data_IF_828416292395
#
_entry.id   IF_828416292395
#
_cell.length_a   1.000
_cell.length_b   1.000
_cell.length_c   1.000
_cell.angle_alpha   90.00
_cell.angle_beta   90.00
_cell.angle_gamma   90.00
#
_symmetry.space_group_name_H-M   'P 1'
#
loop_
_entity.id
_entity.type
_entity.pdbx_description
1 polymer ?
#
# COMPACT_ATOMS: atom_id res chain seq x y z
N UNK A 1 7.78 -7.96 12.90
CA UNK A 1 8.11 -6.73 12.91
C UNK A 1 8.82 -5.61 12.26
N UNK A 2 10.39 -6.64 11.86
CA UNK A 2 11.30 -6.21 11.22
C UNK A 2 11.16 -6.01 9.17
N UNK A 3 10.74 -7.51 9.36
CA UNK A 3 10.63 -7.28 7.76
C UNK A 3 9.25 -6.35 7.36
N UNK A 4 8.19 -5.69 8.00
CA UNK A 4 7.50 -4.52 7.63
C UNK A 4 8.62 -3.33 7.27
N UNK A 5 8.77 -3.35 6.29
CA UNK A 5 9.86 -2.00 6.10
C UNK A 5 9.70 -1.26 4.17
N UNK A 6 10.23 -0.43 3.93
CA UNK A 6 10.18 0.01 2.62
C UNK A 6 10.69 -0.66 1.60
N UNK A 7 12.44 -1.03 1.88
CA UNK A 7 13.03 -1.85 1.14
C UNK A 7 12.18 -3.19 0.76
N UNK A 8 11.82 -4.09 1.72
CA UNK A 8 11.16 -5.27 1.76
C UNK A 8 9.70 -4.62 0.23
N UNK A 9 8.86 -3.91 0.98
CA UNK A 9 8.04 -3.76 0.24
C UNK A 9 8.29 -3.51 -1.42
N UNK A 10 9.31 -2.26 -2.13
CA UNK A 10 9.95 -2.31 -3.10
C UNK A 10 10.41 -3.60 -3.53
N UNK A 11 11.05 -4.68 -2.80
CA UNK A 11 11.53 -5.76 -3.25
C UNK A 11 10.52 -6.60 -4.04
N UNK A 12 9.54 -6.67 -2.92
CA UNK A 12 8.59 -7.53 -3.04
C UNK A 12 7.78 -7.14 -4.58
N UNK A 13 7.39 -6.07 -4.60
CA UNK A 13 6.85 -5.40 -5.80
C UNK A 13 7.80 -5.70 -6.99
N UNK A 14 8.87 -5.46 -7.21
CA UNK A 14 9.67 -5.67 -8.30
C UNK A 14 10.15 -6.87 -8.92
N UNK A 15 9.41 -8.16 -7.71
CA UNK A 15 9.87 -9.57 -7.48
C UNK A 15 11.26 -9.75 -7.33
N UNK A 16 11.97 -8.93 -6.74
CA UNK A 16 13.05 -9.71 -6.23
C UNK A 16 13.77 -10.16 -5.15
N UNK A 17 13.44 -11.42 -4.95
CA UNK A 17 13.52 -11.94 -4.08
C UNK A 17 14.78 -12.49 -3.26
N UNK A 18 15.99 -11.98 -3.39
CA UNK A 18 17.36 -12.09 -3.03
C UNK A 18 17.25 -10.60 -2.56
N UNK A 19 16.33 -9.33 -2.45
CA UNK A 19 16.70 -8.49 -1.67
C UNK A 19 15.85 -8.26 -0.39
N UNK A 20 14.76 -9.28 -0.10
CA UNK A 20 13.80 -9.32 0.85
C UNK A 20 14.98 -9.68 2.35
N UNK A 21 14.43 -9.18 2.96
CA UNK A 21 15.16 -9.57 4.48
C UNK A 21 14.08 -9.81 5.39
N UNK A 22 14.00 -11.35 6.30
CA UNK A 22 13.30 -11.84 6.30
C UNK A 22 12.24 -12.18 5.96
N UNK A 23 10.81 -12.40 6.95
CA UNK A 23 9.58 -12.80 6.27
C UNK A 23 9.55 -14.24 5.91
N UNK A 24 8.87 -14.70 4.48
CA UNK A 24 8.43 -15.79 3.59
C UNK A 24 9.28 -15.74 2.41
N UNK A 25 9.74 -14.56 2.11
CA UNK A 25 10.74 -14.79 0.64
C UNK A 25 9.54 -14.64 -0.22
N UNK A 26 8.24 -14.52 0.12
CA UNK A 26 7.46 -14.44 -1.69
C UNK A 26 7.07 -13.11 -1.91
N UNK A 27 7.41 -13.16 -3.25
CA UNK A 27 7.12 -11.69 -4.09
C UNK A 27 6.79 -12.17 -4.94
N UNK A 28 6.12 -10.91 -5.88
CA UNK A 28 5.57 -10.68 -7.10
C UNK A 28 5.83 -11.66 -7.95
N UNK A 29 6.18 -12.54 -8.47
CA UNK A 29 6.36 -12.88 -9.29
C UNK A 29 5.86 -12.88 -10.77
N UNK A 30 5.74 -12.00 -11.05
CA UNK A 30 4.50 -11.56 -12.57
C UNK A 30 5.40 -11.43 -13.68
N UNK A 31 4.34 -11.87 -14.96
CA UNK A 31 4.15 -11.79 -16.65
C UNK A 31 3.78 -10.66 -16.85
N UNK A 32 3.97 -10.32 -18.11
CA UNK A 32 3.16 -9.22 -18.58
C UNK A 32 1.43 -8.65 -19.00
N UNK A 33 1.25 -10.74 -18.83
CA UNK A 33 -0.34 -10.47 -18.72
C UNK A 33 -0.63 -10.22 -17.46
N UNK A 34 0.01 -10.52 -16.40
CA UNK A 34 -0.88 -10.57 -15.28
C UNK A 34 -1.31 -9.32 -14.57
N UNK A 35 -2.39 -9.65 -14.19
CA UNK A 35 -2.91 -8.35 -13.17
C UNK A 35 -2.67 -8.23 -11.76
N UNK A 36 -2.16 -6.91 -11.37
CA UNK A 36 -2.05 -7.04 -10.09
C UNK A 36 -2.72 -6.22 -9.03
N UNK A 37 -2.89 -6.59 -7.64
CA UNK A 37 -3.50 -5.47 -6.76
C UNK A 37 -2.76 -5.21 -6.30
N UNK A 38 -2.58 -3.89 -5.60
CA UNK A 38 -1.91 -3.85 -4.61
C UNK A 38 -2.80 -2.91 -3.24
N UNK A 39 -3.20 -2.80 -1.90
CA UNK A 39 -3.81 -2.19 -1.27
C UNK A 39 -2.55 -1.88 0.15
N UNK A 40 -2.14 -0.51 0.18
CA UNK A 40 -1.57 -0.03 1.60
C UNK A 40 -2.78 0.63 2.41
N UNK A 41 -2.64 0.06 3.73
CA UNK A 41 -3.26 1.02 4.89
C UNK A 41 -2.52 1.67 6.03
N UNK A 42 -2.37 2.66 6.55
CA UNK A 42 -1.53 2.96 7.65
C UNK A 42 -1.14 4.29 7.33
N UNK A 43 -0.97 5.40 8.18
CA UNK A 43 -0.55 6.54 8.49
C UNK A 43 0.38 6.55 6.84
N UNK A 44 0.17 7.96 6.60
CA UNK A 44 0.75 9.05 5.67
C UNK A 44 1.16 10.36 5.82
N UNK A 45 1.76 11.12 4.93
CA UNK A 45 2.13 12.31 5.34
C UNK A 45 2.19 13.27 3.75
N UNK A 46 2.75 14.36 3.33
CA UNK A 46 2.91 15.08 1.99
C UNK A 46 3.81 13.97 1.29
N UNK A 47 3.74 13.56 0.61
CA UNK A 47 4.84 12.85 -0.57
C UNK A 47 5.55 11.13 0.17
N UNK A 48 4.92 11.10 1.12
CA UNK A 48 5.40 9.89 1.95
C UNK A 48 4.28 8.79 2.97
N UNK A 49 4.35 7.63 2.50
CA UNK A 49 4.05 6.44 3.28
C UNK A 49 4.73 5.90 4.18
N UNK A 50 4.19 5.69 5.76
CA UNK A 50 4.94 5.82 7.11
C UNK A 50 4.60 4.19 7.18
N UNK A 51 5.81 3.60 7.63
CA UNK A 51 6.22 2.02 7.89
C UNK A 51 6.47 2.48 9.50
N UNK A 52 6.34 0.86 10.02
CA UNK A 52 6.74 0.91 11.59
C UNK A 52 7.72 1.58 11.97
N UNK A 53 9.16 1.70 11.17
CA UNK A 53 9.95 2.02 11.91
C UNK A 53 11.26 2.81 10.78
N UNK A 54 10.42 3.26 9.54
CA UNK A 54 10.59 3.93 7.98
C UNK A 54 9.75 4.34 7.20
N UNK A 55 10.13 5.47 6.36
CA UNK A 55 9.49 6.14 5.57
C UNK A 55 9.72 5.20 4.06
N UNK A 56 8.83 5.55 2.93
CA UNK A 56 8.51 5.40 2.04
C UNK A 56 7.93 6.31 1.10
N UNK A 57 9.04 7.33 0.68
CA UNK A 57 8.70 8.51 -0.33
C UNK A 57 8.03 7.97 -1.44
N UNK A 58 7.49 9.10 -2.10
CA UNK A 58 6.85 8.91 -3.23
C UNK A 58 7.74 8.66 -4.60
N UNK A 59 9.14 9.17 -4.30
CA UNK A 59 10.35 9.18 -5.42
C UNK A 59 10.62 7.82 -5.67
N UNK A 60 10.90 6.96 -4.09
CA UNK A 60 11.41 5.39 -4.43
C UNK A 60 9.73 4.57 -4.65
N UNK A 61 8.53 4.76 -4.56
CA UNK A 61 7.59 4.15 -4.93
C UNK A 61 7.16 4.47 -6.74
N UNK A 62 7.51 5.75 -7.10
CA UNK A 62 7.22 5.77 -8.68
C UNK A 62 8.11 5.53 -9.34
N UNK A 63 9.46 5.20 -8.52
CA UNK A 63 10.85 4.34 -8.91
C UNK A 63 10.91 3.26 -9.38
N UNK A 64 9.80 2.77 -8.82
CA UNK A 64 9.80 0.97 -8.34
C UNK A 64 8.69 0.87 -8.83
N UNK A 65 7.42 1.76 -9.55
CA UNK A 65 6.09 1.34 -10.41
C UNK A 65 6.56 1.81 -11.99
N UNK A 66 7.55 2.75 -11.85
CA UNK A 66 7.84 2.75 -13.38
C UNK A 66 9.20 1.41 -13.73
N UNK A 67 9.67 1.14 -13.09
CA UNK A 67 10.51 0.06 -13.53
C UNK A 67 9.93 -1.21 -13.68
N UNK A 68 8.70 -1.51 -12.60
CA UNK A 68 7.75 -2.31 -13.40
C UNK A 68 7.27 -2.37 -14.73
N UNK A 69 6.64 -1.21 -14.46
CA UNK A 69 6.14 -0.87 -16.01
C UNK A 69 7.26 -1.07 -17.16
N UNK A 70 8.36 -0.29 -16.86
CA UNK A 70 9.40 -0.57 -17.93
C UNK A 70 9.74 -1.86 -18.71
N UNK A 71 9.63 -2.71 -17.53
CA UNK A 71 9.80 -4.50 -17.27
C UNK A 71 9.16 -5.27 -17.90
N UNK A 72 7.82 -4.98 -18.27
CA UNK A 72 6.55 -5.43 -18.65
C UNK A 72 6.34 -6.16 -17.54
N UNK A 73 5.90 -6.03 -16.34
CA UNK A 73 6.06 -6.97 -15.26
C UNK A 73 4.30 -7.17 -14.68
N UNK A 74 3.42 -6.11 -15.68
CA UNK A 74 1.81 -6.18 -15.42
C UNK A 74 1.35 -5.81 -16.57
N UNK A 75 0.09 -6.32 -16.63
CA UNK A 75 -0.98 -5.91 -18.30
C UNK A 75 -1.25 -4.51 -17.53
N UNK A 76 -2.10 -4.82 -16.18
CA UNK A 76 -2.49 -3.79 -15.55
C UNK A 76 -2.44 -3.82 -14.17
N UNK A 77 -2.58 -3.15 -13.23
CA UNK A 77 -1.84 -2.77 -11.76
C UNK A 77 -2.75 -1.81 -11.28
N UNK A 78 -3.44 -2.13 -10.24
CA UNK A 78 -4.43 -1.17 -9.42
C UNK A 78 -3.94 -0.75 -7.93
N UNK A 79 -3.80 0.21 -7.53
CA UNK A 79 -3.07 0.54 -6.64
C UNK A 79 -3.81 1.35 -5.72
N UNK A 80 -4.36 0.70 -3.76
CA UNK A 80 -5.33 1.11 -3.35
C UNK A 80 -4.44 2.01 -2.23
N UNK A 81 -4.35 3.15 -1.66
CA UNK A 81 -3.51 3.65 -0.82
C UNK A 81 -4.87 4.13 0.60
N UNK A 82 -4.87 3.84 1.55
CA UNK A 82 -5.74 4.30 2.79
C UNK A 82 -3.99 4.80 3.30
N UNK A 83 -4.19 6.27 3.43
CA UNK A 83 -3.31 7.54 4.40
C UNK A 83 -4.07 8.77 3.91
N UNK A 84 -3.02 9.32 4.71
CA UNK A 84 -3.17 10.99 4.90
C UNK A 84 -2.35 11.40 4.05
N UNK A 85 -2.82 12.75 3.46
CA UNK A 85 -2.26 13.70 2.77
C UNK A 85 -1.18 13.37 1.23
N UNK A 86 -2.33 12.29 0.59
CA UNK A 86 -1.68 11.33 -0.87
C UNK A 86 -2.59 11.61 -2.17
N UNK A 87 -2.35 11.56 -3.41
CA UNK A 87 -2.95 11.65 -4.07
C UNK A 87 -2.94 11.14 -5.31
N UNK A 88 -3.82 9.56 -5.25
CA UNK A 88 -3.90 8.79 -6.80
C UNK A 88 -5.55 8.07 -6.20
N UNK A 89 -5.91 7.03 -6.58
CA UNK A 89 -6.67 6.16 -5.65
C UNK A 89 -6.87 6.01 -4.71
N UNK A 90 -6.95 7.27 -3.48
CA UNK A 90 -6.46 7.28 -2.35
C UNK A 90 -7.54 8.08 -1.57
N UNK A 91 -7.32 7.54 -0.20
CA UNK A 91 -8.47 7.86 0.72
C UNK A 91 -8.92 9.43 1.03
N UNK A 92 -7.93 9.86 0.87
CA UNK A 92 -7.48 11.85 1.03
C UNK A 92 -6.74 12.05 -0.24
N UNK A 93 -7.17 13.40 -0.34
CA UNK A 93 -5.64 13.99 -1.30
C UNK A 93 -4.82 14.71 -0.75
N UNK A 94 -4.03 15.04 -1.43
CA UNK A 94 -2.35 15.77 -0.72
C UNK A 94 -2.68 17.10 0.05
N UNK A 95 -4.04 17.05 0.62
CA UNK A 95 -4.27 18.60 1.55
C UNK A 95 -5.40 18.13 2.48
N UNK A 96 -5.58 16.54 2.23
CA UNK A 96 -7.08 16.33 3.35
C UNK A 96 -6.33 15.33 4.39
N UNK A 97 -6.57 14.65 5.58
CA UNK A 97 -6.47 13.66 6.03
C UNK A 97 -7.39 12.69 5.92
N UNK A 98 -7.08 11.26 6.45
CA UNK A 98 -8.32 9.92 5.68
C UNK A 98 -8.90 10.10 7.66
N UNK A 99 -9.67 9.36 7.39
CA UNK A 99 -10.72 9.22 8.38
C UNK A 99 -10.93 7.62 9.01
N UNK A 100 -11.03 7.51 10.35
CA UNK A 100 -11.20 6.06 11.04
C UNK A 100 -12.95 5.55 10.75
N UNK A 101 -13.22 4.61 10.51
CA UNK A 101 -14.25 4.32 11.05
C UNK A 101 -14.35 3.03 12.21
N UNK A 102 -16.45 2.68 12.47
CA UNK A 102 -16.28 1.87 13.69
C UNK A 102 -15.89 2.37 15.05
N UNK A 103 -15.38 3.71 14.96
CA UNK A 103 -14.74 4.12 16.49
C UNK A 103 -15.58 3.73 17.55
N UNK A 104 -16.75 3.71 17.58
CA UNK A 104 -17.81 4.25 18.77
C UNK A 104 -18.27 2.94 18.56
N UNK A 105 -17.62 1.50 19.71
CA UNK A 105 -17.72 0.59 19.69
C UNK A 105 -18.26 0.39 21.26
N UNK A 106 -19.07 -0.81 21.71
CA UNK A 106 -19.81 -1.25 23.12
C UNK A 106 -18.07 -1.83 24.28
N UNK A 107 -17.15 -2.17 23.16
CA UNK A 107 -16.03 -2.52 24.41
C UNK A 107 -14.83 -2.05 24.32
N UNK A 108 -14.68 -0.72 24.36
CA UNK A 108 -14.13 0.57 24.40
C UNK A 108 -12.80 0.24 23.61
N UNK A 109 -12.79 -0.59 22.34
CA UNK A 109 -11.80 -0.70 21.70
C UNK A 109 -11.71 0.38 20.62
N UNK A 110 -10.36 0.42 19.92
CA UNK A 110 -9.88 1.44 19.22
C UNK A 110 -10.72 1.05 17.86
N UNK A 111 -10.43 2.09 16.66
CA UNK A 111 -11.02 1.80 15.57
C UNK A 111 -11.09 0.74 15.00
N UNK A 112 -11.80 0.10 13.98
CA UNK A 112 -12.18 -0.97 13.29
C UNK A 112 -11.90 -1.27 11.89
N UNK A 113 -11.96 0.24 11.22
CA UNK A 113 -11.73 0.29 10.22
C UNK A 113 -11.36 1.57 10.00
N UNK A 114 -11.08 2.05 8.69
CA UNK A 114 -10.96 3.35 8.24
C UNK A 114 -11.67 3.60 7.22
N UNK A 115 -12.30 4.62 6.57
CA UNK A 115 -13.33 4.96 5.98
C UNK A 115 -13.23 4.22 4.20
N UNK A 116 -12.73 4.89 3.94
CA UNK A 116 -12.15 4.38 2.59
C UNK A 116 -12.59 3.02 2.44
N UNK A 117 -11.25 2.64 3.16
CA UNK A 117 -10.85 0.94 3.50
C UNK A 117 -12.82 0.42 3.57
N UNK A 118 -13.54 0.11 4.21
CA UNK A 118 -14.72 -0.19 5.01
C UNK A 118 -15.76 -0.36 3.56
N UNK A 119 -15.31 0.99 3.06
CA UNK A 119 -16.36 1.83 1.73
C UNK A 119 -15.77 0.42 0.76
N UNK A 120 -14.59 0.38 0.15
CA UNK A 120 -14.39 -0.34 -1.11
C UNK A 120 -14.27 -1.87 -0.69
N UNK A 121 -13.79 -2.42 0.63
CA UNK A 121 -14.13 -3.78 0.61
C UNK A 121 -15.60 -3.68 1.05
N UNK A 122 -16.71 -3.15 1.56
CA UNK A 122 -18.16 -3.24 1.62
C UNK A 122 -18.41 -3.78 0.46
N UNK A 123 -18.08 -2.89 -0.68
CA UNK A 123 -18.76 -2.62 -1.82
C UNK A 123 -18.34 -4.18 -2.65
N UNK A 124 -17.20 -4.75 -2.29
CA UNK A 124 -16.09 -5.45 -2.60
C UNK A 124 -16.92 -6.48 -2.72
N UNK A 125 -17.62 -7.44 -1.24
CA UNK A 125 -18.09 -8.11 -0.51
C UNK A 125 -19.75 -8.47 -1.29
N UNK A 126 -20.30 -7.61 -1.46
CA UNK A 126 -21.80 -7.76 -2.74
C UNK A 126 -21.34 -8.56 -3.95
#
# INVERSE_FOLDING_TARGET
KDSVNPENFLNILRGNASGVTGGSGRVIKSKPNDRIFVYFSDHGDIGMLIFPKDLLTVKQLNGTLNWMHQNDRYSQMVFYIEACYIYAVTAANGKQPSYATHCTNGMRLPCLGDEFTASWTEDSDE
#
